data_IF_529758148593
#
_entry.id   IF_529758148593
#
_cell.length_a   1.000
_cell.length_b   1.000
_cell.length_c   1.000
_cell.angle_alpha   90.00
_cell.angle_beta   90.00
_cell.angle_gamma   90.00
#
_symmetry.space_group_name_H-M   'P 1'
#
loop_
_entity.id
_entity.type
_entity.pdbx_description
1 polymer ?
#
# COMPACT_ATOMS: atom_id res chain seq x y z
N UNK A 1 24.45 -19.38 4.43
CA UNK A 1 23.13 -19.35 3.98
C UNK A 1 22.56 -18.17 3.81
N UNK A 2 22.76 -17.11 3.09
CA UNK A 2 22.12 -16.33 3.38
C UNK A 2 20.63 -16.22 3.39
N UNK A 3 19.76 -16.32 4.17
CA UNK A 3 18.54 -16.18 3.73
C UNK A 3 17.99 -14.78 3.74
N UNK A 4 17.75 -15.04 2.31
CA UNK A 4 17.01 -14.46 1.17
C UNK A 4 15.92 -13.66 1.50
N UNK A 5 15.86 -12.50 2.19
CA UNK A 5 14.57 -11.36 2.91
C UNK A 5 13.67 -11.70 1.84
N UNK A 6 12.78 -12.44 1.41
CA UNK A 6 10.98 -12.48 0.63
C UNK A 6 10.56 -11.01 0.77
N UNK A 7 10.96 -10.81 -0.19
CA UNK A 7 9.98 -9.27 -0.42
C UNK A 7 8.19 -9.32 0.01
N UNK A 8 7.89 -8.92 1.05
CA UNK A 8 6.44 -8.72 1.72
C UNK A 8 5.55 -7.79 1.05
N UNK A 9 5.79 -6.68 0.81
CA UNK A 9 5.09 -5.71 0.47
C UNK A 9 5.58 -4.83 -0.94
N UNK A 10 4.42 -4.26 -1.63
CA UNK A 10 4.73 -3.79 -3.00
C UNK A 10 4.19 -2.47 -2.70
N UNK A 11 4.78 -1.52 -3.09
CA UNK A 11 4.12 0.04 -3.13
C UNK A 11 2.99 0.48 -4.87
N UNK A 12 1.94 0.84 -4.42
CA UNK A 12 1.56 0.40 -6.46
C UNK A 12 0.90 1.77 -6.02
N UNK A 13 1.49 2.67 -7.31
CA UNK A 13 0.28 4.16 -7.35
C UNK A 13 -1.26 4.32 -8.11
N UNK A 14 -1.99 3.96 -7.44
CA UNK A 14 -3.81 3.70 -7.56
C UNK A 14 -3.66 4.92 -9.14
N UNK A 15 -4.67 4.14 -10.03
CA UNK A 15 -4.86 5.35 -11.12
C UNK A 15 -5.61 5.96 -10.44
N UNK A 16 -6.84 5.75 -9.72
CA UNK A 16 -7.83 6.48 -9.27
C UNK A 16 -8.00 6.43 -7.73
N UNK A 17 -7.80 8.17 -7.21
CA UNK A 17 -7.58 8.38 -5.68
C UNK A 17 -8.74 8.09 -4.95
N UNK A 18 -9.51 6.45 -4.38
CA UNK A 18 -10.85 6.46 -3.68
C UNK A 18 -10.78 6.34 -2.21
N UNK A 19 -9.31 6.76 -1.55
CA UNK A 19 -8.92 6.13 -0.65
C UNK A 19 -8.96 7.70 0.28
N UNK A 20 -8.30 7.92 1.31
CA UNK A 20 -8.81 9.63 2.42
C UNK A 20 -7.42 9.94 1.90
N UNK A 21 -7.32 11.01 1.65
CA UNK A 21 -6.78 12.32 1.03
C UNK A 21 -6.55 11.91 -0.46
N UNK A 22 -4.93 12.59 -1.24
CA UNK A 22 -5.32 12.85 -2.44
C UNK A 22 -3.73 11.97 -3.02
N UNK A 23 -2.90 11.19 -1.73
CA UNK A 23 -1.66 10.42 -2.12
C UNK A 23 -1.88 9.31 -3.68
N UNK A 24 -1.79 8.85 -4.62
CA UNK A 24 -2.02 7.73 -4.82
C UNK A 24 -1.17 6.60 -4.72
N UNK A 25 -0.13 6.93 -3.60
CA UNK A 25 1.03 5.99 -3.30
C UNK A 25 0.20 4.79 -2.10
N UNK A 26 0.35 3.88 -2.48
CA UNK A 26 -0.11 3.15 -0.96
C UNK A 26 0.59 1.27 -1.29
N UNK A 27 0.91 1.44 0.13
CA UNK A 27 1.55 0.23 0.43
C UNK A 27 0.89 -1.03 0.91
N UNK A 28 0.83 -2.01 0.26
CA UNK A 28 0.08 -3.45 0.17
C UNK A 28 0.61 -4.81 0.21
N UNK A 29 0.27 -5.85 0.52
CA UNK A 29 0.93 -7.02 0.64
C UNK A 29 1.37 -7.37 -0.66
N UNK A 30 2.28 -8.16 -1.12
CA UNK A 30 2.81 -8.22 -2.34
C UNK A 30 2.00 -9.35 -2.77
N UNK A 31 1.13 -10.36 -2.06
CA UNK A 31 0.07 -11.21 -2.15
C UNK A 31 -1.18 -10.65 -2.82
N UNK A 32 -1.28 -9.94 -2.39
CA UNK A 32 -2.98 -8.96 -2.66
C UNK A 32 -2.65 -8.53 -4.74
N UNK A 33 -1.33 -8.68 -4.79
CA UNK A 33 -0.92 -8.06 -6.21
C UNK A 33 -1.42 -9.05 -7.65
N UNK A 34 -2.31 -8.79 -8.21
CA UNK A 34 -2.95 -9.35 -9.07
C UNK A 34 -1.94 -8.87 -10.71
N UNK A 35 -1.48 -9.49 -11.48
CA UNK A 35 -0.72 -8.72 -12.44
C UNK A 35 -1.99 -8.97 -13.55
N UNK A 36 -2.36 -8.23 -14.41
CA UNK A 36 -3.16 -8.23 -15.29
C UNK A 36 -2.55 -7.96 -16.98
N UNK A 37 -1.53 -6.32 -16.64
CA UNK A 37 -0.77 -6.54 -17.93
C UNK A 37 0.03 -5.99 -17.90
N UNK A 38 1.07 -5.42 -19.07
CA UNK A 38 2.43 -5.16 -18.61
C UNK A 38 2.67 -3.58 -18.37
N UNK A 39 2.82 -4.01 -16.65
CA UNK A 39 3.16 -2.79 -15.64
C UNK A 39 1.73 -2.25 -15.05
N UNK A 40 0.42 -2.91 -14.92
CA UNK A 40 -0.89 -2.64 -14.41
C UNK A 40 -1.21 -4.03 -13.71
N UNK A 41 -1.71 -3.57 -12.12
CA UNK A 41 -2.00 -4.03 -11.44
C UNK A 41 -2.99 -4.21 -10.76
N UNK A 42 -4.00 -5.22 -10.30
CA UNK A 42 -4.90 -5.11 -9.97
C UNK A 42 -5.03 -5.18 -7.69
N UNK A 43 -5.64 -4.57 -7.74
CA UNK A 43 -5.35 -4.46 -6.26
C UNK A 43 -6.38 -4.21 -5.07
N UNK A 44 -7.28 -4.97 -4.44
CA UNK A 44 -8.46 -5.19 -3.10
C UNK A 44 -7.55 -3.88 -2.57
N UNK A 45 -8.00 -2.93 -1.92
CA UNK A 45 -8.14 -1.68 -0.77
C UNK A 45 -9.00 -1.27 -0.23
N UNK A 46 -8.91 -0.82 1.39
CA UNK A 46 -10.05 -0.36 1.96
C UNK A 46 -10.60 0.58 1.42
N UNK A 47 -11.54 1.14 1.95
CA UNK A 47 -12.13 2.85 1.43
C UNK A 47 -11.86 3.70 2.76
N UNK A 48 -11.54 5.08 1.85
CA UNK A 48 -11.42 6.09 2.78
C UNK A 48 -11.77 5.93 4.60
N UNK A 49 -12.89 5.30 4.75
CA UNK A 49 -13.95 4.90 5.70
C UNK A 49 -13.82 4.04 6.88
N UNK A 50 -12.52 2.88 6.10
CA UNK A 50 -12.28 1.45 6.03
C UNK A 50 -11.28 1.72 6.63
N UNK A 51 -10.55 2.54 5.83
CA UNK A 51 -8.49 2.32 5.81
C UNK A 51 -7.95 1.90 6.92
N UNK A 52 -8.28 2.97 7.90
CA UNK A 52 -7.79 2.95 10.12
C UNK A 52 -8.09 1.83 10.51
N UNK A 53 -9.30 1.05 10.15
CA UNK A 53 -9.52 0.01 11.07
C UNK A 53 -8.76 -1.14 10.76
N UNK A 54 -8.05 -0.99 9.43
CA UNK A 54 -7.77 -1.92 8.18
C UNK A 54 -6.16 -2.62 8.20
N UNK A 55 -5.13 -1.46 8.96
CA UNK A 55 -3.85 -1.65 8.56
C UNK A 55 -3.23 -2.83 9.38
N UNK A 56 -4.07 -2.95 9.87
CA UNK A 56 -3.35 -3.99 11.05
C UNK A 56 -3.37 -5.14 9.79
N UNK A 57 -4.55 -5.69 9.28
CA UNK A 57 -4.74 -6.68 8.18
C UNK A 57 -3.86 -6.49 7.21
N UNK A 58 -3.27 -4.82 6.67
CA UNK A 58 -2.54 -4.98 5.70
C UNK A 58 -0.69 -5.31 6.59
N UNK A 59 -0.77 -4.82 7.46
CA UNK A 59 0.62 -5.05 8.05
C UNK A 59 1.23 -6.91 8.50
N UNK A 60 -0.05 -7.26 9.05
CA UNK A 60 0.05 -8.48 9.13
C UNK A 60 -0.06 -9.43 7.63
N UNK A 61 -0.19 -8.88 6.54
CA UNK A 61 -0.39 -9.54 5.40
C UNK A 61 -1.65 -10.25 5.73
N UNK A 62 -2.94 -9.85 6.06
CA UNK A 62 -3.99 -10.87 5.74
C UNK A 62 -4.83 -11.15 4.51
N UNK A 63 -5.35 -11.81 4.57
CA UNK A 63 -6.34 -11.62 3.17
C UNK A 63 -7.30 -10.18 3.31
N UNK A 64 -7.37 -10.47 1.86
CA UNK A 64 -8.02 -8.40 1.78
C UNK A 64 -9.65 -8.96 1.89
N UNK A 65 -9.72 -7.99 2.31
CA UNK A 65 -11.67 -8.50 2.60
C UNK A 65 -12.10 -8.51 0.81
N UNK A 66 -13.40 -9.50 0.61
CA UNK A 66 -14.22 -9.49 -0.49
C UNK A 66 -14.86 -8.81 -0.62
N UNK A 67 -15.36 -7.62 -0.08
CA UNK A 67 -16.04 -6.66 0.17
C UNK A 67 -15.09 -4.93 -0.49
N UNK A 68 -13.91 -5.04 -0.31
CA UNK A 68 -12.87 -3.95 -0.54
C UNK A 68 -12.65 -3.85 -2.42
N UNK A 69 -13.27 -2.66 -3.19
CA UNK A 69 -13.06 -2.41 -4.19
C UNK A 69 -11.97 -2.81 -4.90
N UNK A 70 -11.87 -2.93 -5.75
CA UNK A 70 -10.42 -3.63 -7.00
C UNK A 70 -9.75 -2.29 -7.09
N UNK A 71 -8.82 -1.92 -6.81
CA UNK A 71 -8.05 -0.87 -7.66
C UNK A 71 -6.98 -1.02 -8.52
N UNK A 72 -7.06 -0.18 -9.60
CA UNK A 72 -6.23 -0.04 -10.67
C UNK A 72 -4.83 0.29 -10.10
N UNK A 73 -3.60 0.15 -10.47
CA UNK A 73 -2.31 1.19 -10.58
C UNK A 73 -1.35 0.17 -10.88
N UNK A 74 0.07 1.21 -10.93
CA UNK A 74 1.52 0.79 -10.81
C UNK A 74 2.22 0.44 -10.29
N UNK A 75 2.92 -0.50 -10.52
CA UNK A 75 3.89 -1.17 -9.34
C UNK A 75 5.00 -0.36 -9.36
N UNK A 76 5.61 0.13 -8.46
CA UNK A 76 6.43 1.22 -8.33
C UNK A 76 7.68 0.65 -7.80
N UNK A 77 7.29 0.14 -6.88
CA UNK A 77 8.23 -0.86 -5.64
C UNK A 77 8.33 -1.78 -5.06
N UNK A 78 8.84 -2.72 -4.54
CA UNK A 78 9.16 -3.60 -3.96
C UNK A 78 9.84 -3.98 -2.44
N UNK A 79 9.41 -4.61 -1.10
CA UNK A 79 10.00 -4.02 0.18
C UNK A 79 9.62 -5.58 0.46
N UNK A 80 10.30 -5.68 1.60
CA UNK A 80 10.23 -6.77 2.91
C UNK A 80 9.86 -6.04 4.24
N UNK A 81 9.35 -4.45 4.12
CA UNK A 81 8.76 -3.58 5.55
C UNK A 81 8.26 -2.96 5.11
N UNK A 82 6.69 -2.75 5.67
CA UNK A 82 6.01 -1.79 5.60
C UNK A 82 6.14 -0.32 5.55
N UNK A 83 7.37 -0.22 6.79
CA UNK A 83 8.35 1.12 6.89
C UNK A 83 8.70 1.21 6.09
N UNK A 84 9.21 0.83 5.46
CA UNK A 84 10.49 1.18 3.65
C UNK A 84 9.55 1.32 2.32
N UNK A 85 8.38 1.35 2.81
CA UNK A 85 7.68 1.42 1.49
C UNK A 85 6.76 2.94 2.37
N UNK A 86 6.78 3.68 3.08
CA UNK A 86 6.12 4.39 3.86
C UNK A 86 7.67 5.77 3.60
N UNK A 87 8.61 5.07 3.65
CA UNK A 87 9.99 5.55 3.13
C UNK A 87 9.60 5.95 1.90
N UNK A 88 9.62 5.09 1.11
CA UNK A 88 9.65 5.37 -0.38
C UNK A 88 8.70 6.30 -0.58
N UNK A 89 7.54 6.43 -0.40
CA UNK A 89 6.40 7.26 -0.82
C UNK A 89 6.72 8.57 0.00
N UNK A 90 7.33 9.09 0.81
CA UNK A 90 7.62 10.19 1.93
C UNK A 90 8.60 10.99 0.79
N UNK A 91 9.68 9.89 0.62
CA UNK A 91 10.77 10.28 -0.71
C UNK A 91 10.10 11.05 -2.20
N UNK A 92 8.88 10.65 -2.39
CA UNK A 92 8.33 11.29 -3.66
C UNK A 92 7.81 12.29 -3.43
N UNK A 93 8.29 13.64 -4.28
CA UNK A 93 8.33 14.99 -4.45
C UNK A 93 6.71 15.44 -4.76
N UNK A 94 5.69 15.04 -4.25
CA UNK A 94 3.86 15.38 -4.37
C UNK A 94 3.45 15.89 -3.18
N UNK A 95 2.41 17.46 -3.48
CA UNK A 95 2.14 18.10 -2.24
C UNK A 95 0.90 17.74 -2.04
N UNK A 96 0.92 15.84 -1.78
CA UNK A 96 -0.73 15.70 -1.10
C UNK A 96 -0.18 14.33 0.02
N UNK A 97 0.25 15.14 0.95
CA UNK A 97 0.73 13.50 1.85
C UNK A 97 -0.75 13.23 2.18
N UNK A 98 -1.57 11.98 1.79
CA UNK A 98 -1.62 10.64 2.64
C UNK A 98 -1.43 9.51 2.13
N UNK A 99 -0.45 8.86 2.15
CA UNK A 99 -1.52 7.16 3.06
C UNK A 99 -1.81 7.65 3.96
N UNK A 100 -3.01 7.48 4.13
CA UNK A 100 -3.64 8.17 5.59
C UNK A 100 -2.41 8.73 6.44
N UNK A 101 -2.04 9.74 6.21
CA UNK A 101 -0.71 10.72 6.92
C UNK A 101 0.65 9.47 7.15
N UNK A 102 0.94 8.80 6.34
CA UNK A 102 2.13 7.89 6.67
C UNK A 102 1.54 6.63 7.58
N UNK A 103 0.28 6.18 7.17
CA UNK A 103 -0.29 5.33 7.89
C UNK A 103 -0.19 6.79 9.56
N UNK A 104 -0.61 7.43 9.71
CA UNK A 104 -0.30 8.69 10.55
C UNK A 104 1.05 8.87 11.29
N UNK A 105 2.14 8.58 10.65
CA UNK A 105 3.01 8.79 11.41
C UNK A 105 3.78 7.71 13.18
N UNK A 106 2.97 7.08 13.31
CA UNK A 106 1.60 7.41 13.60
C UNK A 106 1.03 6.40 14.82
N UNK A 107 1.46 5.26 15.35
CA UNK A 107 1.13 5.03 16.60
C UNK A 107 2.31 5.93 17.37
N UNK A 108 2.61 6.90 16.85
CA UNK A 108 3.77 8.48 17.18
C UNK A 108 5.05 7.25 17.62
N UNK A 109 5.24 6.56 16.89
CA UNK A 109 7.28 6.25 17.47
C UNK A 109 6.56 4.30 17.66
N UNK A 110 5.48 3.91 18.60
CA UNK A 110 5.15 2.71 19.05
C UNK A 110 3.69 3.00 20.28
#
# INVERSE_FOLDING_TARGET
MIKGTTKKFAIVRFDVISTYGTNPYKVVPLRWIKNTDPNKVLVRYPSKDEVFTEFENIIECNQPSSSWRECSGTLEYVTNSYVDGLIFIKGKKNEFIPEELLFIDYMERL
#
